data_IF_188390254920
#
_entry.id   IF_188390254920
#
_cell.length_a   1.000
_cell.length_b   1.000
_cell.length_c   1.000
_cell.angle_alpha   90.00
_cell.angle_beta   90.00
_cell.angle_gamma   90.00
#
_symmetry.space_group_name_H-M   'P 1'
#
loop_
_entity.id
_entity.type
_entity.pdbx_description
1 polymer ?
#
# COMPACT_ATOMS: atom_id res chain seq x y z
N UNK A 1 -14.49 -1.41 4.87
CA UNK A 1 -13.78 -1.16 3.76
C UNK A 1 -14.21 0.40 2.78
N UNK A 2 -13.53 1.22 2.77
CA UNK A 2 -13.91 2.28 2.07
C UNK A 2 -13.70 1.71 0.34
N UNK A 3 -14.86 2.16 -0.26
CA UNK A 3 -14.98 2.05 -1.80
C UNK A 3 -15.09 3.13 -2.32
N UNK A 4 -13.56 3.22 -3.17
CA UNK A 4 -13.57 4.47 -3.95
C UNK A 4 -14.74 4.72 -5.29
N UNK A 5 -15.33 5.37 -6.08
CA UNK A 5 -15.88 5.28 -7.20
C UNK A 5 -15.20 4.86 -8.42
N UNK A 6 -14.20 4.51 -7.94
CA UNK A 6 -13.09 4.36 -9.25
C UNK A 6 -13.41 2.82 -9.40
N UNK A 7 -13.68 1.74 -8.50
CA UNK A 7 -13.98 0.14 -8.32
C UNK A 7 -12.35 -0.35 -7.35
N UNK A 8 -11.42 1.36 -7.35
CA UNK A 8 -10.18 1.07 -6.65
C UNK A 8 -10.22 0.80 -5.26
N UNK A 9 -9.87 -0.63 -4.72
CA UNK A 9 -9.76 -1.21 -3.67
C UNK A 9 -8.68 -0.30 -2.31
N UNK A 10 -9.00 0.17 -1.97
CA UNK A 10 -8.00 1.10 -0.57
C UNK A 10 -7.99 0.21 0.68
N UNK A 11 -6.72 -0.34 0.96
CA UNK A 11 -6.32 -0.85 1.61
C UNK A 11 -6.09 0.58 3.03
N UNK A 12 -6.58 -0.40 4.35
CA UNK A 12 -5.53 0.45 5.72
C UNK A 12 -4.37 -0.42 5.95
N UNK A 13 -3.57 -0.29 6.93
CA UNK A 13 -2.33 -0.74 7.75
C UNK A 13 -3.01 -2.45 7.12
N UNK A 14 -3.74 -2.57 8.17
CA UNK A 14 -4.53 -3.66 8.44
C UNK A 14 -4.67 -4.85 7.07
N UNK A 15 -5.56 -4.09 6.43
CA UNK A 15 -5.58 -4.91 4.91
C UNK A 15 -4.66 -5.10 4.15
N UNK A 16 -4.02 -3.88 4.23
CA UNK A 16 -2.33 -4.43 3.75
C UNK A 16 -1.81 -5.62 4.62
N UNK A 17 -2.11 -5.93 5.74
CA UNK A 17 -1.32 -6.54 6.27
C UNK A 17 -1.44 -8.19 6.35
N UNK A 18 -3.12 -8.42 6.10
CA UNK A 18 -4.10 -9.71 5.58
C UNK A 18 -3.62 -9.92 4.17
N UNK A 19 -3.63 -8.66 3.40
CA UNK A 19 -3.64 -9.33 1.86
C UNK A 19 -2.20 -9.80 1.33
N UNK A 20 -1.12 -9.13 2.51
CA UNK A 20 0.23 -9.62 2.28
C UNK A 20 0.72 -10.58 2.84
N UNK A 21 -0.13 -11.41 3.34
CA UNK A 21 -0.26 -12.08 4.99
C UNK A 21 1.76 -11.93 5.82
N UNK A 22 1.77 -10.91 6.44
CA UNK A 22 2.84 -10.25 6.70
C UNK A 22 2.73 -9.48 7.87
N UNK A 23 3.92 -9.61 8.97
CA UNK A 23 3.90 -8.54 10.27
C UNK A 23 3.62 -7.16 10.19
N UNK A 24 2.79 -6.93 10.83
CA UNK A 24 2.56 -5.19 10.81
C UNK A 24 3.75 -4.27 10.82
N UNK A 25 5.00 -4.61 11.35
CA UNK A 25 6.45 -4.27 11.20
C UNK A 25 6.77 -4.33 9.90
N UNK A 26 6.81 -4.98 9.05
CA UNK A 26 7.09 -5.17 7.63
C UNK A 26 6.31 -4.52 6.61
N UNK A 27 5.13 -3.97 6.95
CA UNK A 27 3.66 -3.43 6.66
C UNK A 27 4.34 -1.92 6.71
N UNK A 28 4.35 -1.53 8.02
CA UNK A 28 4.65 -0.37 8.50
C UNK A 28 5.97 0.17 7.74
N UNK A 29 7.21 -0.83 7.22
CA UNK A 29 8.49 -0.48 6.97
C UNK A 29 8.23 -0.03 5.41
N UNK A 30 7.33 -0.98 4.52
CA UNK A 30 6.70 -1.24 3.40
C UNK A 30 6.26 0.60 3.35
N UNK A 31 5.30 0.95 3.79
CA UNK A 31 4.79 2.17 3.94
C UNK A 31 5.77 3.35 4.08
N UNK A 32 6.59 3.40 5.02
CA UNK A 32 7.81 4.37 5.34
C UNK A 32 8.84 4.16 4.27
N UNK A 33 9.00 3.80 3.06
CA UNK A 33 9.62 3.25 2.11
C UNK A 33 9.72 4.74 1.60
N UNK A 34 10.13 5.43 0.82
CA UNK A 34 9.99 6.78 -0.02
C UNK A 34 9.50 6.62 -1.60
N UNK A 35 8.35 7.52 -2.01
CA UNK A 35 7.56 6.72 -2.89
C UNK A 35 6.76 5.88 -2.69
N UNK A 36 6.00 5.34 -1.23
CA UNK A 36 5.02 4.84 -1.08
C UNK A 36 3.56 5.31 -1.23
N UNK A 37 2.98 5.11 -1.90
CA UNK A 37 1.37 5.79 -2.64
C UNK A 37 0.53 5.73 -1.30
N UNK A 38 0.42 6.71 -0.83
CA UNK A 38 -0.34 7.30 0.59
C UNK A 38 -1.36 8.27 0.12
N UNK A 39 -2.70 7.81 0.81
CA UNK A 39 -3.75 9.02 0.44
C UNK A 39 -4.29 9.53 1.66
N UNK A 40 -5.06 10.57 1.79
CA UNK A 40 -5.19 11.08 2.86
C UNK A 40 -6.54 11.47 2.92
N UNK A 41 -7.87 11.11 3.17
CA UNK A 41 -9.23 11.75 3.13
C UNK A 41 -9.25 12.76 3.99
N UNK A 42 -9.95 13.73 3.74
CA UNK A 42 -9.89 15.21 4.54
C UNK A 42 -10.70 14.59 5.95
N UNK A 43 -11.36 14.00 5.82
CA UNK A 43 -12.28 12.99 7.11
C UNK A 43 -11.37 12.27 8.10
N UNK A 44 -10.17 11.74 7.78
CA UNK A 44 -9.58 10.59 7.99
C UNK A 44 -8.03 11.02 8.64
N UNK A 45 -7.62 10.54 10.05
CA UNK A 45 -6.11 10.83 10.63
C UNK A 45 -5.53 10.14 10.16
N UNK A 46 -5.58 8.60 9.43
CA UNK A 46 -5.08 7.50 8.91
C UNK A 46 -5.11 7.86 7.60
N UNK A 47 -3.73 7.38 6.71
CA UNK A 47 -3.67 7.51 5.38
C UNK A 47 -4.45 5.67 5.10
N UNK A 48 -5.10 5.92 3.60
CA UNK A 48 -5.60 4.59 3.20
C UNK A 48 -3.93 4.93 2.08
N UNK A 49 -4.17 3.36 1.81
CA UNK A 49 -3.39 2.92 0.71
C UNK A 49 -4.12 2.23 -0.83
N UNK A 50 -3.70 3.16 -2.15
CA UNK A 50 -4.55 2.26 -3.09
C UNK A 50 -4.43 1.18 -3.65
N UNK A 51 -4.71 -0.04 -3.67
CA UNK A 51 -4.55 -1.16 -3.99
C UNK A 51 -3.42 -1.16 -5.90
N UNK A 52 -4.23 -0.74 -6.64
CA UNK A 52 -3.25 -0.83 -7.70
C UNK A 52 -1.89 0.22 -7.62
N UNK A 53 -1.66 1.08 -7.13
CA UNK A 53 -0.72 2.12 -7.16
C UNK A 53 0.39 0.83 -6.31
N UNK A 54 -0.20 0.63 -4.80
CA UNK A 54 0.59 -0.35 -4.13
C UNK A 54 1.43 -1.34 -4.95
N UNK A 55 0.64 -2.05 -5.61
CA UNK A 55 0.89 -3.18 -5.98
C UNK A 55 2.36 -3.15 -7.32
N UNK A 56 1.65 -1.06 -8.17
CA UNK A 56 2.44 -0.93 -9.06
C UNK A 56 4.34 -0.08 -7.75
N UNK A 57 3.93 -0.30 -6.74
CA UNK A 57 5.51 0.52 -6.13
C UNK A 57 5.76 -1.02 -5.43
N UNK A 58 5.61 -1.80 -5.14
CA UNK A 58 5.72 -3.40 -5.09
C UNK A 58 6.51 -4.02 -5.77
N UNK A 59 5.50 -3.75 -6.87
CA UNK A 59 6.56 -4.42 -8.35
C UNK A 59 7.84 -3.35 -8.96
N UNK A 60 7.50 -1.93 -8.89
CA UNK A 60 8.91 -1.28 -9.05
C UNK A 60 9.63 -1.54 -8.23
N UNK A 61 10.25 -1.66 -6.92
CA UNK A 61 10.81 -2.11 -6.08
C UNK A 61 11.18 -3.46 -6.20
N UNK A 62 10.46 -4.37 -6.69
CA UNK A 62 11.26 -5.75 -6.38
C UNK A 62 11.49 -6.06 -8.11
N UNK A 63 11.15 -5.68 -9.07
CA UNK A 63 11.69 -5.49 -10.45
C UNK A 63 13.48 -5.21 -10.54
N UNK A 64 13.48 -4.34 -9.20
CA UNK A 64 14.68 -3.91 -9.30
C UNK A 64 15.67 -4.80 -8.58
N UNK A 65 15.43 -5.98 -8.74
CA UNK A 65 16.72 -7.19 -8.62
C UNK A 65 16.84 -7.44 -10.24
N UNK A 66 17.79 -7.10 -10.78
CA UNK A 66 19.13 -7.35 -11.69
C UNK A 66 18.90 -8.76 -11.85
N UNK A 67 18.52 -9.07 -13.22
CA UNK A 67 19.01 -10.58 -13.16
C UNK A 67 20.23 -10.19 -13.27
N UNK A 68 21.67 -11.61 -12.86
CA UNK A 68 22.51 -11.49 -12.72
C UNK A 68 23.74 -10.61 -13.97
#
# INVERSE_FOLDING_TARGET
MAFDPNGSRMFNIQGLMEEMQTSREKVESLVSMPGCPEFYYPNQKRPVYPESEMLAFIKAKTTYKRPM
#
